data_IF_649697266345
#
_entry.id   IF_649697266345
#
_cell.length_a   1.000
_cell.length_b   1.000
_cell.length_c   1.000
_cell.angle_alpha   90.00
_cell.angle_beta   90.00
_cell.angle_gamma   90.00
#
_symmetry.space_group_name_H-M   'P 1'
#
loop_
_entity.id
_entity.type
_entity.pdbx_description
1 polymer ?
#
# COMPACT_ATOMS: atom_id res chain seq x y z
N UNK A 1 -7.57 0.47 4.79
CA UNK A 1 -7.92 -0.49 5.69
C UNK A 1 -8.07 -0.98 6.86
N UNK A 2 -9.27 -2.04 7.33
CA UNK A 2 -9.63 -2.60 8.35
C UNK A 2 -9.30 -3.60 8.56
N UNK A 3 -9.02 -4.16 10.18
CA UNK A 3 -8.76 -5.60 10.55
C UNK A 3 -9.52 -5.89 12.13
N UNK A 4 -9.00 -6.88 12.74
CA UNK A 4 -9.11 -7.06 14.06
C UNK A 4 -7.22 -7.47 14.08
N UNK A 5 -6.74 -7.59 15.48
CA UNK A 5 -5.48 -7.82 15.57
C UNK A 5 -5.44 -7.41 16.72
N UNK A 6 -3.69 -7.99 17.15
CA UNK A 6 -3.01 -7.81 18.41
C UNK A 6 -2.31 -7.16 18.31
N UNK A 7 -1.59 -6.57 19.65
CA UNK A 7 -0.07 -5.91 19.90
C UNK A 7 0.86 -7.01 19.75
N UNK A 8 2.01 -6.60 18.42
CA UNK A 8 3.06 -7.42 18.42
C UNK A 8 3.76 -6.40 19.36
N UNK A 9 5.25 -6.39 19.10
CA UNK A 9 6.56 -5.92 20.34
C UNK A 9 6.38 -4.46 19.79
N UNK A 10 6.52 -3.77 18.76
CA UNK A 10 6.52 -2.65 18.26
C UNK A 10 4.86 -2.31 17.86
N UNK A 11 4.66 -2.86 16.73
CA UNK A 11 3.28 -2.47 16.28
C UNK A 11 2.08 -3.61 16.26
N UNK A 12 0.88 -3.06 15.74
CA UNK A 12 -0.51 -3.82 15.53
C UNK A 12 -0.06 -4.73 14.41
N UNK A 13 -0.24 -5.97 14.62
CA UNK A 13 -0.34 -7.18 13.47
C UNK A 13 -1.96 -7.88 13.17
N UNK A 14 -2.74 -7.53 11.94
CA UNK A 14 -4.06 -8.79 11.81
C UNK A 14 -4.00 -9.73 12.43
N UNK A 15 -4.80 -10.47 13.25
CA UNK A 15 -4.82 -11.81 13.20
C UNK A 15 -4.76 -13.02 11.96
N UNK A 16 -4.27 -14.04 11.71
CA UNK A 16 -4.08 -14.92 10.97
C UNK A 16 -5.75 -15.04 10.33
N UNK A 17 -6.72 -15.42 11.20
CA UNK A 17 -8.35 -15.48 10.84
C UNK A 17 -9.08 -14.42 10.59
N UNK A 18 -7.82 -12.89 10.53
CA UNK A 18 -8.73 -11.62 10.06
C UNK A 18 -8.83 -11.55 9.04
N UNK A 19 -10.09 -10.97 8.23
CA UNK A 19 -9.97 -10.44 6.89
C UNK A 19 -9.56 -8.97 7.07
N UNK A 20 -9.13 -9.08 5.99
CA UNK A 20 -8.80 -7.25 5.52
C UNK A 20 -9.68 -6.44 5.05
N UNK A 21 -10.63 -5.85 5.51
CA UNK A 21 -11.69 -5.34 4.98
C UNK A 21 -11.59 -3.15 4.44
N UNK A 22 -12.19 -3.21 3.18
CA UNK A 22 -11.71 -1.25 2.88
C UNK A 22 -13.00 -1.02 3.69
N UNK A 23 -13.82 -1.57 4.60
CA UNK A 23 -14.71 -1.42 5.12
C UNK A 23 -14.75 -1.62 6.58
N UNK A 24 -15.17 -0.67 7.73
CA UNK A 24 -14.64 -0.45 9.05
C UNK A 24 -15.77 -1.46 9.82
N UNK A 25 -17.16 -1.51 8.87
CA UNK A 25 -17.99 -2.08 9.85
C UNK A 25 -18.08 -3.53 9.64
N UNK A 26 -17.26 -4.43 8.67
CA UNK A 26 -16.73 -5.42 8.49
C UNK A 26 -15.85 -6.12 9.60
N UNK A 27 -14.51 -5.02 9.68
CA UNK A 27 -13.88 -5.82 10.93
C UNK A 27 -14.22 -5.81 12.65
N UNK A 28 -15.38 -4.78 12.45
CA UNK A 28 -16.59 -4.21 13.50
C UNK A 28 -16.85 -5.91 13.77
N UNK A 29 -17.98 -6.36 13.05
CA UNK A 29 -17.88 -7.21 13.26
C UNK A 29 -17.88 -8.73 13.11
N UNK A 30 -16.87 -8.77 12.32
CA UNK A 30 -15.76 -10.37 12.97
C UNK A 30 -15.17 -9.94 14.36
N UNK A 31 -14.99 -8.64 14.79
CA UNK A 31 -14.70 -8.19 16.15
C UNK A 31 -15.21 -8.48 17.31
N UNK A 32 -16.66 -8.58 16.96
CA UNK A 32 -18.02 -8.84 18.11
C UNK A 32 -18.31 -10.83 17.84
N UNK A 33 -17.78 -11.28 17.09
CA UNK A 33 -17.74 -12.34 16.63
C UNK A 33 -16.56 -13.22 17.31
N UNK A 34 -15.78 -12.65 17.56
CA UNK A 34 -14.03 -13.23 17.53
C UNK A 34 -14.50 -13.66 19.67
N UNK A 35 -13.63 -14.88 19.80
CA UNK A 35 -13.56 -15.56 21.19
C UNK A 35 -11.90 -14.75 21.80
N UNK A 36 -11.21 -14.14 20.90
CA UNK A 36 -9.92 -13.41 21.41
C UNK A 36 -10.39 -12.44 21.85
N UNK A 37 -9.87 -12.25 23.35
CA UNK A 37 -10.18 -11.04 24.52
C UNK A 37 -9.22 -10.11 24.28
N UNK A 38 -8.34 -10.32 23.56
CA UNK A 38 -7.27 -9.27 23.03
C UNK A 38 -6.62 -8.36 21.90
N UNK A 39 -7.77 -9.16 20.88
CA UNK A 39 -8.14 -8.57 19.57
C UNK A 39 -8.86 -7.37 20.01
N UNK A 40 -8.48 -6.34 18.91
CA UNK A 40 -8.85 -4.88 18.93
C UNK A 40 -8.88 -4.67 17.14
N UNK A 41 -10.09 -3.73 17.25
CA UNK A 41 -9.82 -3.32 15.82
C UNK A 41 -8.66 -2.12 15.31
N UNK A 42 -8.08 -2.61 14.57
CA UNK A 42 -6.80 -1.75 13.87
C UNK A 42 -7.35 -1.52 12.68
N UNK A 43 -6.26 -0.34 12.28
CA UNK A 43 -6.32 0.18 10.97
C UNK A 43 -5.01 0.56 10.30
N UNK A 44 -5.19 0.52 9.18
CA UNK A 44 -4.13 0.41 8.21
C UNK A 44 -4.68 1.68 6.69
N UNK A 45 -3.50 2.79 7.58
CA UNK A 45 -3.74 3.62 5.82
C UNK A 45 -2.81 3.68 5.10
N UNK A 46 -3.28 3.76 3.87
CA UNK A 46 -2.66 3.40 2.21
C UNK A 46 -3.08 5.03 1.76
N UNK A 47 -1.96 5.77 1.96
CA UNK A 47 -2.22 7.30 1.08
C UNK A 47 -2.30 6.74 -0.02
N UNK A 48 -2.70 7.76 -1.17
CA UNK A 48 -2.88 8.09 -2.44
C UNK A 48 -1.49 7.62 -3.66
N UNK A 49 -1.19 7.07 -4.67
CA UNK A 49 -0.64 6.93 -5.43
C UNK A 49 0.14 8.21 -5.96
N UNK A 50 1.08 8.02 -5.76
CA UNK A 50 1.83 9.58 -6.33
C UNK A 50 2.99 9.46 -6.95
N UNK A 51 3.93 10.56 -7.83
CA UNK A 51 4.95 10.29 -8.66
C UNK A 51 5.86 9.90 -7.48
N UNK A 52 7.05 9.17 -8.25
CA UNK A 52 7.85 8.69 -6.78
C UNK A 52 9.12 9.68 -6.69
N UNK A 53 9.51 10.01 -5.40
CA UNK A 53 10.07 11.38 -5.17
C UNK A 53 11.50 10.79 -4.82
N UNK A 54 12.51 11.56 -4.74
CA UNK A 54 14.25 11.18 -4.26
C UNK A 54 14.20 10.95 -3.65
N UNK A 55 13.55 10.93 -2.09
CA UNK A 55 13.60 11.39 -1.07
C UNK A 55 14.29 10.61 -0.56
N UNK A 56 15.74 10.16 0.03
CA UNK A 56 15.94 9.21 0.93
C UNK A 56 15.94 9.19 1.71
N UNK A 57 15.26 9.65 2.86
CA UNK A 57 14.88 9.40 3.97
C UNK A 57 13.20 9.26 4.22
N UNK A 58 13.53 7.78 3.81
CA UNK A 58 11.92 6.98 4.27
C UNK A 58 11.92 7.07 5.42
N UNK A 59 10.48 6.99 5.97
CA UNK A 59 10.50 6.24 7.74
C UNK A 59 9.11 5.29 7.41
N UNK A 60 8.55 5.08 6.37
CA UNK A 60 7.76 3.84 6.34
C UNK A 60 7.80 3.28 4.66
N UNK A 61 7.19 2.27 4.96
CA UNK A 61 7.13 0.79 3.99
C UNK A 61 6.21 1.45 2.47
N UNK A 62 6.55 1.19 1.55
CA UNK A 62 5.74 1.97 0.62
C UNK A 62 5.24 0.46 -0.95
N UNK A 63 4.56 0.63 -1.58
CA UNK A 63 3.89 0.26 -2.34
C UNK A 63 4.33 0.72 -3.84
N UNK A 64 4.42 0.31 -4.56
CA UNK A 64 4.87 1.16 -6.07
C UNK A 64 4.92 0.30 -6.89
N UNK A 65 4.36 1.31 -8.15
CA UNK A 65 4.29 0.07 -9.35
C UNK A 65 4.89 0.95 -10.41
N UNK A 66 5.64 0.53 -11.04
CA UNK A 66 6.48 1.15 -12.60
C UNK A 66 5.39 0.30 -13.98
N UNK A 67 5.02 0.96 -14.69
CA UNK A 67 4.72 1.58 -15.79
C UNK A 67 5.10 2.19 -17.11
N UNK A 68 4.49 2.03 -18.56
CA UNK A 68 4.60 3.05 -18.91
C UNK A 68 2.97 3.76 -19.61
N UNK A 69 3.49 4.81 -20.06
CA UNK A 69 2.30 5.41 -20.73
C UNK A 69 2.92 5.56 -22.06
N UNK A 70 1.46 5.49 -23.12
CA UNK A 70 2.04 6.17 -24.31
C UNK A 70 0.93 7.10 -24.97
N UNK A 71 0.94 8.04 -23.76
CA UNK A 71 0.23 9.68 -23.97
C UNK A 71 -1.15 9.20 -23.24
N UNK A 72 -2.11 8.24 -23.59
CA UNK A 72 -3.24 8.39 -23.91
C UNK A 72 -3.82 7.56 -23.00
N UNK A 73 -3.08 6.30 -22.50
CA UNK A 73 -3.10 4.97 -22.05
C UNK A 73 -1.96 4.86 -20.83
N UNK A 74 -1.98 4.19 -19.79
CA UNK A 74 -0.95 4.20 -18.72
C UNK A 74 -1.26 2.46 -18.50
N UNK A 75 -0.29 1.87 -18.69
CA UNK A 75 0.02 0.29 -18.75
C UNK A 75 0.42 0.02 -17.31
N UNK A 76 0.40 -0.45 -16.32
CA UNK A 76 1.50 -0.89 -15.27
C UNK A 76 1.71 -2.10 -15.56
N UNK A 77 3.31 -1.99 -15.33
CA UNK A 77 4.08 -3.71 -15.54
C UNK A 77 3.75 -4.23 -14.59
N UNK A 78 3.17 -3.89 -12.99
CA UNK A 78 3.34 -5.06 -12.01
C UNK A 78 3.14 -4.01 -10.46
N UNK A 79 2.57 -4.63 -9.42
CA UNK A 79 2.97 -4.09 -8.48
C UNK A 79 3.46 -4.35 -7.51
N UNK A 80 4.57 -4.54 -6.64
CA UNK A 80 5.24 -4.58 -6.08
C UNK A 80 5.56 -3.36 -4.37
N UNK A 81 6.01 -4.34 -3.55
CA UNK A 81 6.25 -3.41 -1.90
C UNK A 81 7.38 -3.86 -2.00
N UNK A 82 8.10 -2.63 -2.01
CA UNK A 82 10.03 -2.52 -1.03
C UNK A 82 9.62 -1.71 0.13
N UNK A 83 10.89 -1.67 0.91
CA UNK A 83 11.38 -0.52 1.58
C UNK A 83 12.66 -0.48 0.94
N UNK A 84 13.34 -1.19 0.29
CA UNK A 84 14.58 -0.53 -0.69
C UNK A 84 14.50 0.25 -1.95
N UNK A 85 14.82 1.17 -1.78
CA UNK A 85 15.02 2.27 -3.01
C UNK A 85 15.55 1.76 -4.10
N UNK A 86 16.39 1.06 -4.04
CA UNK A 86 17.23 0.17 -5.00
C UNK A 86 16.58 -0.82 -5.82
N UNK A 87 15.76 -1.50 -5.26
CA UNK A 87 14.87 -2.45 -5.79
C UNK A 87 13.85 -2.10 -6.52
N UNK A 88 13.63 -0.58 -6.48
CA UNK A 88 12.72 -0.02 -7.02
C UNK A 88 13.21 0.28 -8.13
N UNK A 89 14.84 1.31 -8.02
CA UNK A 89 15.38 2.02 -9.18
C UNK A 89 15.90 0.66 -9.99
N UNK A 90 15.98 -0.43 -9.59
CA UNK A 90 16.34 -1.74 -10.63
C UNK A 90 15.34 -2.52 -11.60
N UNK A 91 13.89 -1.76 -11.10
CA UNK A 91 12.93 -2.59 -11.77
C UNK A 91 12.79 -1.21 -12.83
N UNK A 92 12.81 -0.28 -12.43
CA UNK A 92 12.74 1.17 -13.48
C UNK A 92 13.91 0.82 -14.54
N UNK A 93 14.87 0.41 -13.98
CA UNK A 93 15.40 0.57 -15.30
C UNK A 93 15.56 -0.68 -16.28
N UNK A 94 15.15 -2.00 -15.66
CA UNK A 94 14.53 -2.72 -16.37
C UNK A 94 13.61 -2.79 -17.03
N UNK A 95 12.39 -1.69 -17.03
CA UNK A 95 11.30 -1.49 -17.64
C UNK A 95 11.72 -0.68 -18.90
N UNK A 96 12.59 0.21 -18.62
CA UNK A 96 12.96 1.48 -19.36
C UNK A 96 13.80 0.76 -20.63
N UNK A 97 14.70 -0.49 -20.06
CA UNK A 97 15.28 -0.88 -21.37
C UNK A 97 14.73 -1.50 -22.06
N UNK A 98 14.02 -2.57 -21.69
CA UNK A 98 12.71 -3.23 -22.65
C UNK A 98 11.74 -2.53 -23.37
N UNK A 99 11.37 -0.94 -23.30
CA UNK A 99 10.97 -0.01 -23.40
C UNK A 99 11.68 0.33 -24.94
N UNK A 100 13.18 0.89 -24.76
CA UNK A 100 13.98 1.28 -25.26
C UNK A 100 14.29 -0.29 -26.26
N UNK A 101 14.26 -1.44 -26.33
CA UNK A 101 14.61 -2.61 -26.87
C UNK A 101 12.80 -2.79 -27.92
N UNK A 102 11.85 -2.30 -27.34
CA UNK A 102 11.18 -2.83 -28.29
C UNK A 102 11.27 -2.41 -29.58
N UNK A 103 11.23 -1.61 -29.72
CA UNK A 103 11.86 -0.85 -31.39
C UNK A 103 10.10 -0.51 -31.65
N UNK A 104 9.08 -0.17 -31.05
CA UNK A 104 7.94 0.14 -31.56
C UNK A 104 7.46 1.50 -31.55
N UNK A 105 7.55 2.31 -32.52
CA UNK A 105 7.07 3.71 -33.35
C UNK A 105 6.34 4.12 -32.35
N UNK A 106 6.68 5.11 -31.39
CA UNK A 106 5.82 5.29 -30.31
C UNK A 106 6.62 6.35 -29.46
N UNK A 107 6.18 7.39 -28.56
CA UNK A 107 6.44 8.04 -27.39
C UNK A 107 6.19 7.24 -26.11
N UNK A 108 6.95 6.66 -25.46
CA UNK A 108 6.87 6.42 -23.96
C UNK A 108 7.67 6.82 -23.33
N UNK A 109 6.51 7.08 -22.27
CA UNK A 109 6.84 8.02 -20.99
C UNK A 109 7.28 6.52 -19.73
N UNK A 110 7.85 6.95 -19.43
CA UNK A 110 8.14 5.32 -17.87
C UNK A 110 7.33 6.29 -16.87
N UNK A 111 6.83 5.85 -16.16
CA UNK A 111 6.05 6.79 -14.60
C UNK A 111 5.95 5.13 -13.97
N UNK A 112 6.87 5.96 -12.53
CA UNK A 112 6.69 5.07 -11.74
C UNK A 112 5.89 6.02 -10.23
N UNK A 113 5.27 5.17 -9.85
CA UNK A 113 3.84 6.05 -9.09
C UNK A 113 4.06 5.13 -8.05
N UNK A 114 4.43 5.53 -6.35
CA UNK A 114 4.54 4.98 -5.70
C UNK A 114 3.32 5.82 -4.33
N UNK A 115 3.24 4.79 -2.93
CA UNK A 115 2.21 5.27 -2.24
C UNK A 115 2.83 4.63 -0.61
N UNK A 116 2.34 5.88 -0.08
CA UNK A 116 3.34 5.33 1.75
C UNK A 116 2.05 4.21 2.42
N UNK A 117 2.55 2.96 2.72
CA UNK A 117 1.82 1.75 3.82
C UNK A 117 2.74 1.77 5.30
N UNK A 118 1.47 2.69 5.78
CA UNK A 118 1.85 2.82 6.70
C UNK A 118 1.39 1.69 8.00
N UNK A 119 2.02 1.09 8.89
CA UNK A 119 2.09 0.20 10.07
C UNK A 119 0.55 0.35 10.58
N UNK A 120 0.13 -0.77 11.40
CA UNK A 120 -1.18 -0.91 11.59
C UNK A 120 -1.17 -0.38 12.99
N UNK A 121 -2.66 0.61 13.39
CA UNK A 121 -2.59 1.06 14.33
C UNK A 121 -4.14 0.31 14.99
N UNK A 122 -4.17 1.11 16.23
CA UNK A 122 -6.08 0.74 16.71
C UNK A 122 -6.86 1.96 16.06
N UNK A 123 -7.60 1.26 15.34
CA UNK A 123 -8.54 2.10 14.58
C UNK A 123 -9.16 3.23 15.51
N UNK A 124 -9.11 4.54 14.86
CA UNK A 124 -9.82 5.71 15.56
C UNK A 124 -11.13 5.55 16.29
N UNK A 125 -12.06 5.88 17.15
CA UNK A 125 -13.17 5.63 17.90
C UNK A 125 -13.98 6.54 16.60
N UNK A 126 -15.24 6.26 16.98
CA UNK A 126 -16.30 7.11 15.39
C UNK A 126 -16.14 8.15 16.32
N UNK A 127 -16.10 9.28 15.79
CA UNK A 127 -16.87 10.34 16.20
C UNK A 127 -17.97 10.23 16.61
N UNK A 128 -18.41 10.59 17.78
CA UNK A 128 -19.34 10.24 18.43
C UNK A 128 -20.45 12.33 18.00
N UNK A 129 -21.70 12.17 17.30
CA UNK A 129 -22.17 13.41 17.60
C UNK A 129 -22.34 13.91 18.30
N UNK A 130 -21.99 15.01 18.70
CA UNK A 130 -22.30 16.05 19.57
C UNK A 130 -23.62 16.36 19.67
N UNK A 131 -24.19 15.78 20.69
CA UNK A 131 -25.63 15.95 21.16
C UNK A 131 -26.21 17.21 21.88
#
# INVERSE_FOLDING_TARGET
MYAIGIRGDTDFQPLQTSTVALHRNTAEAELAQSDDQHAVLIEQRILPWAPATEDAQRTAPYEYTVGYSDGDHYTPWGLSYSNDRSAIELELTTVQAAIADSNVDGSFDVLMLERPVFPWYIARPRAMPLS
#
